data_IF_626466671405
#
_entry.id   IF_626466671405
#
_cell.length_a   1.000
_cell.length_b   1.000
_cell.length_c   1.000
_cell.angle_alpha   90.00
_cell.angle_beta   90.00
_cell.angle_gamma   90.00
#
_symmetry.space_group_name_H-M   'P 1'
#
loop_
_entity.id
_entity.type
_entity.pdbx_description
1 polymer ?
#
# COMPACT_ATOMS: atom_id res chain seq x y z
N UNK A 1 29.42 27.27 -16.99
CA UNK A 1 29.57 26.15 -17.06
C UNK A 1 29.59 24.97 -16.17
N UNK A 2 28.99 23.99 -16.29
CA UNK A 2 28.66 22.77 -15.87
C UNK A 2 27.05 23.05 -14.82
N UNK A 3 26.23 22.48 -14.94
CA UNK A 3 24.73 22.49 -14.25
C UNK A 3 25.23 21.06 -13.41
N UNK A 4 24.82 21.18 -12.45
CA UNK A 4 24.28 19.66 -11.42
C UNK A 4 23.03 19.67 -11.32
N UNK A 5 22.74 19.39 -11.89
CA UNK A 5 20.64 18.41 -11.46
C UNK A 5 21.05 17.35 -10.93
N UNK A 6 20.59 17.70 -9.66
CA UNK A 6 20.14 16.08 -8.51
C UNK A 6 18.68 16.19 -8.92
N UNK A 7 17.86 15.23 -9.22
CA UNK A 7 16.41 15.17 -9.09
C UNK A 7 16.35 13.70 -8.46
N UNK A 8 15.58 14.36 -6.87
CA UNK A 8 15.45 12.78 -6.18
C UNK A 8 13.96 13.46 -5.48
N UNK A 9 12.64 13.23 -6.16
CA UNK A 9 11.29 13.11 -5.53
C UNK A 9 11.54 11.58 -4.74
N UNK A 10 10.57 12.00 -3.62
CA UNK A 10 9.59 10.68 -3.22
C UNK A 10 10.18 10.54 -1.22
N UNK A 11 9.85 11.01 -0.41
CA UNK A 11 9.18 9.94 0.65
C UNK A 11 8.01 10.19 0.79
N UNK A 12 7.36 9.41 0.70
CA UNK A 12 5.87 9.11 1.54
C UNK A 12 5.72 9.10 3.05
N UNK A 13 5.25 9.60 3.17
CA UNK A 13 4.97 9.67 4.83
C UNK A 13 4.68 8.06 5.49
N UNK A 14 5.74 7.65 6.02
CA UNK A 14 4.89 5.91 6.38
C UNK A 14 5.06 6.59 7.96
N UNK A 15 4.01 6.89 8.51
CA UNK A 15 3.58 7.12 9.55
C UNK A 15 2.35 6.18 9.85
N UNK A 16 2.48 5.04 10.34
CA UNK A 16 2.64 4.70 11.91
C UNK A 16 2.47 3.32 12.02
N UNK A 17 3.86 2.38 12.07
CA UNK A 17 4.24 1.69 13.11
C UNK A 17 5.51 1.81 13.53
N UNK A 18 5.60 2.14 14.87
CA UNK A 18 7.25 2.26 14.92
C UNK A 18 7.23 1.68 16.95
N UNK A 19 7.59 -0.10 16.56
CA UNK A 19 8.43 -0.04 18.04
C UNK A 19 8.20 -0.75 19.31
N UNK A 20 8.63 -1.75 19.98
CA UNK A 20 9.91 -1.66 20.64
C UNK A 20 10.40 -3.18 20.55
N UNK A 21 11.66 -3.69 20.44
CA UNK A 21 13.15 -2.43 20.44
C UNK A 21 13.60 -2.00 19.16
N UNK A 22 13.02 -0.60 19.52
CA UNK A 22 13.47 0.40 18.23
C UNK A 22 13.29 1.82 18.82
N UNK A 23 12.75 1.69 20.04
CA UNK A 23 12.02 2.87 20.65
C UNK A 23 10.53 3.35 20.35
N UNK A 24 9.50 3.13 20.65
CA UNK A 24 7.92 3.41 19.91
C UNK A 24 7.05 2.38 20.32
N UNK A 25 5.45 3.28 19.62
CA UNK A 25 4.63 2.89 18.82
C UNK A 25 4.47 1.41 18.59
N UNK A 26 4.24 0.32 19.79
CA UNK A 26 3.15 -1.05 19.42
C UNK A 26 2.40 -0.35 19.10
N UNK A 27 1.91 -0.64 17.55
CA UNK A 27 0.52 -0.65 16.86
C UNK A 27 -0.10 -1.25 17.80
N UNK A 28 -1.58 -1.41 17.88
CA UNK A 28 -2.66 -2.62 18.28
C UNK A 28 -2.23 -3.82 17.62
N UNK A 29 -2.14 -4.65 18.24
CA UNK A 29 -2.07 -6.25 17.33
C UNK A 29 -3.67 -6.65 17.50
N UNK A 30 -4.84 -6.34 16.19
CA UNK A 30 -5.27 -7.12 15.82
C UNK A 30 -4.69 -8.85 16.59
N UNK A 31 -5.67 -9.50 16.85
CA UNK A 31 -5.05 -10.69 17.51
C UNK A 31 -5.48 -11.93 16.21
N UNK A 32 -4.54 -11.70 15.12
CA UNK A 32 -5.07 -12.71 13.94
C UNK A 32 -4.64 -13.77 14.16
N UNK A 33 -5.26 -14.69 13.56
CA UNK A 33 -5.16 -16.12 14.20
C UNK A 33 -3.91 -16.64 13.14
N UNK A 34 -2.80 -17.48 14.23
CA UNK A 34 -1.40 -17.84 13.51
C UNK A 34 -1.92 -18.67 12.64
N UNK A 35 -0.74 -19.46 12.29
CA UNK A 35 -0.79 -20.22 11.32
C UNK A 35 -1.13 -21.61 11.70
N UNK A 36 -1.34 -21.76 12.67
CA UNK A 36 -2.90 -22.72 12.78
C UNK A 36 -3.91 -22.65 12.15
N UNK A 37 -4.16 -21.52 11.85
CA UNK A 37 -6.05 -21.88 10.81
C UNK A 37 -5.88 -22.33 9.52
N UNK A 38 -4.59 -22.77 9.51
CA UNK A 38 -4.00 -23.18 8.03
C UNK A 38 -4.24 -24.71 8.18
N UNK A 39 -4.81 -25.23 6.66
CA UNK A 39 -4.33 -26.66 6.84
C UNK A 39 -3.01 -26.91 6.25
N UNK A 40 -2.90 -28.79 5.92
CA UNK A 40 -0.96 -28.63 5.95
C UNK A 40 -0.42 -28.13 4.94
N UNK A 41 -1.61 -28.36 3.87
CA UNK A 41 -1.33 -28.10 2.14
C UNK A 41 -0.85 -26.76 2.26
N UNK A 42 -1.65 -25.62 3.25
CA UNK A 42 -1.64 -24.20 3.11
C UNK A 42 -0.06 -23.42 3.59
N UNK A 43 -0.19 -24.32 4.99
CA UNK A 43 1.11 -24.53 5.73
C UNK A 43 2.52 -24.60 4.17
N UNK A 44 2.68 -25.73 3.85
CA UNK A 44 3.67 -25.62 3.28
C UNK A 44 3.88 -24.96 1.74
N UNK A 45 3.11 -24.14 1.50
CA UNK A 45 2.55 -23.01 0.68
C UNK A 45 3.42 -21.96 1.25
N UNK A 46 3.40 -21.91 1.97
CA UNK A 46 3.76 -20.33 2.86
C UNK A 46 5.63 -21.12 3.14
N UNK A 47 5.99 -21.97 3.55
CA UNK A 47 7.01 -22.27 3.86
C UNK A 47 7.91 -22.63 2.67
N UNK A 48 7.45 -23.00 1.52
CA UNK A 48 8.33 -23.29 0.15
C UNK A 48 8.15 -21.64 -0.13
N UNK A 49 7.19 -20.83 -0.08
CA UNK A 49 7.10 -19.37 -0.46
C UNK A 49 8.40 -18.72 0.26
N UNK A 50 8.18 -18.72 1.57
CA UNK A 50 9.59 -17.92 2.28
C UNK A 50 11.16 -18.71 2.13
N UNK A 51 10.87 -19.81 1.86
CA UNK A 51 12.34 -20.70 1.50
C UNK A 51 12.66 -19.71 -0.19
N UNK A 52 12.04 -19.79 -0.83
CA UNK A 52 12.07 -19.60 -2.65
C UNK A 52 12.91 -18.40 -2.45
N UNK A 53 11.83 -16.83 -1.81
CA UNK A 53 12.30 -15.63 -1.45
C UNK A 53 13.10 -15.22 -0.13
N UNK A 54 13.46 -15.92 0.48
CA UNK A 54 14.55 -15.42 1.52
C UNK A 54 15.77 -14.96 0.62
N UNK A 55 16.69 -14.06 0.74
CA UNK A 55 17.99 -13.62 0.41
C UNK A 55 19.01 -13.68 1.11
N UNK A 56 19.31 -14.47 2.26
CA UNK A 56 20.75 -14.84 3.11
C UNK A 56 21.68 -13.99 2.42
N UNK A 57 22.37 -13.77 1.48
CA UNK A 57 23.44 -13.18 1.21
C UNK A 57 24.16 -12.59 0.64
N UNK A 58 24.94 -11.72 0.88
CA UNK A 58 25.34 -10.69 0.68
C UNK A 58 25.52 -9.08 1.91
N UNK A 59 25.43 -7.82 1.29
CA UNK A 59 25.43 -6.68 2.73
C UNK A 59 24.23 -6.54 3.25
N UNK A 60 22.96 -7.17 2.16
CA UNK A 60 22.06 -6.92 2.77
C UNK A 60 21.43 -8.31 2.62
N UNK A 61 20.12 -8.32 3.92
CA UNK A 61 19.46 -9.70 3.31
C UNK A 61 18.05 -9.57 4.23
N UNK A 62 17.22 -10.31 2.78
CA UNK A 62 15.90 -10.31 3.27
C UNK A 62 15.35 -11.68 4.00
N UNK A 63 15.02 -11.20 4.95
CA UNK A 63 14.38 -12.59 6.04
C UNK A 63 12.97 -12.57 6.12
N UNK A 64 12.41 -13.64 6.43
CA UNK A 64 10.66 -13.92 6.29
C UNK A 64 11.04 -13.74 8.53
N UNK A 65 9.99 -12.75 8.78
CA UNK A 65 9.99 -12.55 10.12
C UNK A 65 8.88 -13.60 10.66
N UNK A 66 9.29 -14.69 10.86
CA UNK A 66 8.45 -15.80 11.01
C UNK A 66 7.46 -15.44 12.21
N UNK A 67 7.54 -15.37 13.34
CA UNK A 67 6.86 -14.71 14.63
C UNK A 67 5.68 -13.30 14.38
N UNK A 68 5.79 -13.12 13.05
CA UNK A 68 5.25 -11.94 12.75
C UNK A 68 4.30 -12.60 11.71
N UNK A 69 4.32 -13.77 11.19
CA UNK A 69 3.88 -14.39 9.93
C UNK A 69 2.34 -14.80 10.62
N UNK A 70 0.85 -14.02 9.82
CA UNK A 70 -0.45 -14.56 9.84
C UNK A 70 -1.65 -14.69 9.27
N UNK A 71 -2.71 -15.17 9.77
CA UNK A 71 -3.78 -15.26 8.58
C UNK A 71 -4.54 -14.06 8.41
N UNK A 72 -5.25 -13.32 7.66
CA UNK A 72 -5.86 -12.18 7.15
C UNK A 72 -7.26 -12.88 7.04
N UNK A 73 -8.27 -12.49 8.06
CA UNK A 73 -9.59 -13.12 8.02
C UNK A 73 -10.48 -12.20 8.17
N UNK A 74 -10.67 -11.25 7.23
CA UNK A 74 -11.66 -10.49 7.20
C UNK A 74 -12.96 -11.17 6.71
N UNK A 75 -14.25 -10.33 7.11
CA UNK A 75 -15.37 -10.70 6.51
C UNK A 75 -16.26 -10.69 4.90
N UNK A 76 -15.06 -9.21 4.39
CA UNK A 76 -15.16 -8.98 2.95
C UNK A 76 -14.36 -9.93 2.35
N UNK A 77 -13.38 -10.58 2.96
CA UNK A 77 -12.09 -11.95 2.36
C UNK A 77 -13.09 -12.90 2.11
N UNK A 78 -13.61 -12.68 2.93
CA UNK A 78 -14.80 -14.56 3.32
C UNK A 78 -15.39 -14.28 2.61
N UNK A 79 -16.24 -13.02 2.31
CA UNK A 79 -17.39 -13.00 0.95
C UNK A 79 -17.35 -13.22 -0.25
N UNK A 80 -15.62 -12.68 -0.72
CA UNK A 80 -15.79 -12.88 -2.26
C UNK A 80 -14.44 -14.27 -2.25
N UNK A 81 -13.91 -14.84 -1.86
CA UNK A 81 -12.96 -15.56 -1.49
C UNK A 81 -13.44 -16.95 -0.34
N UNK A 82 -14.68 -17.28 -0.56
CA UNK A 82 -14.52 -18.25 0.75
C UNK A 82 -13.50 -19.60 0.53
N UNK A 83 -12.65 -19.50 -0.48
CA UNK A 83 -12.02 -21.20 -0.76
C UNK A 83 -10.57 -20.50 -0.75
N UNK A 84 -10.35 -19.10 -0.64
CA UNK A 84 -8.75 -19.08 -0.43
C UNK A 84 -8.90 -18.56 1.76
N UNK A 85 -7.62 -18.44 1.09
CA UNK A 85 -6.42 -17.65 2.71
C UNK A 85 -5.64 -16.70 2.53
N UNK A 86 -5.24 -15.83 3.39
CA UNK A 86 -4.91 -14.60 3.15
C UNK A 86 -3.74 -14.57 4.20
N UNK A 87 -2.30 -15.08 3.98
CA UNK A 87 -1.22 -14.97 4.37
C UNK A 87 -0.12 -13.88 4.36
N UNK A 88 -0.27 -13.16 5.62
CA UNK A 88 0.40 -12.03 5.44
C UNK A 88 1.94 -12.67 5.95
N UNK A 89 2.95 -12.08 5.12
CA UNK A 89 4.87 -12.84 5.19
C UNK A 89 5.53 -11.47 5.34
N UNK A 90 5.44 -10.69 6.80
CA UNK A 90 6.72 -9.89 7.15
C UNK A 90 8.08 -10.10 6.84
N UNK A 91 8.79 -9.14 6.35
CA UNK A 91 9.87 -9.38 5.75
C UNK A 91 11.00 -8.63 6.65
N UNK A 92 11.83 -8.83 7.26
CA UNK A 92 13.28 -7.47 7.74
C UNK A 92 14.04 -8.16 6.89
N UNK A 93 14.48 -6.77 6.39
CA UNK A 93 15.72 -6.63 5.84
C UNK A 93 17.06 -5.80 7.25
N UNK A 94 17.89 -7.15 7.13
CA UNK A 94 19.38 -6.74 7.79
C UNK A 94 20.17 -6.33 7.13
N UNK A 95 20.98 -5.18 7.46
CA UNK A 95 22.38 -4.81 6.62
C UNK A 95 23.45 -5.99 7.52
N UNK A 96 24.43 -6.11 6.78
CA UNK A 96 25.55 -6.51 7.47
C UNK A 96 26.15 -5.41 8.51
N UNK A 97 26.55 -5.64 9.66
CA UNK A 97 27.33 -4.79 10.96
C UNK A 97 28.11 -4.07 9.85
N UNK A 98 28.95 -4.11 9.17
CA UNK A 98 29.78 -3.48 8.45
C UNK A 98 29.60 -2.49 7.46
N UNK A 99 28.36 -2.50 6.86
CA UNK A 99 27.52 -1.80 5.55
C UNK A 99 26.31 -1.12 6.29
N UNK A 100 25.74 -1.52 7.48
CA UNK A 100 24.86 -0.63 8.62
C UNK A 100 24.66 0.59 7.73
N UNK A 101 25.68 1.40 7.79
CA UNK A 101 25.59 3.03 7.75
C UNK A 101 25.31 3.28 6.04
N UNK A 102 25.53 2.33 5.22
CA UNK A 102 25.42 2.17 3.81
C UNK A 102 24.04 2.39 3.51
N UNK A 103 23.30 2.33 4.41
CA UNK A 103 21.84 1.94 3.71
C UNK A 103 20.93 2.69 4.96
N UNK A 104 19.71 3.36 3.84
CA UNK A 104 18.84 3.15 4.68
C UNK A 104 17.43 2.47 4.41
N UNK A 105 16.94 1.98 5.02
CA UNK A 105 16.23 1.08 4.97
C UNK A 105 14.86 1.18 5.29
N UNK A 106 13.82 1.23 4.48
CA UNK A 106 12.69 1.87 4.69
C UNK A 106 11.92 0.54 5.62
N UNK A 107 10.81 1.40 6.25
CA UNK A 107 10.32 0.54 7.64
C UNK A 107 9.05 -0.24 6.70
N UNK A 108 9.29 -1.68 7.15
CA UNK A 108 7.68 -2.82 7.32
C UNK A 108 7.18 -2.90 5.79
N UNK A 109 8.11 -4.44 5.09
CA UNK A 109 8.16 -4.78 3.75
C UNK A 109 7.37 -5.91 4.45
N UNK A 110 6.11 -6.64 3.46
CA UNK A 110 5.35 -7.52 4.06
C UNK A 110 4.88 -7.95 2.41
N UNK A 111 4.84 -9.11 2.14
CA UNK A 111 3.83 -10.31 0.96
C UNK A 111 2.31 -10.45 1.73
N UNK A 112 1.20 -10.51 0.96
CA UNK A 112 0.43 -11.21 1.26
C UNK A 112 0.10 -12.55 0.13
N UNK A 113 0.14 -13.36 0.51
CA UNK A 113 -0.10 -15.02 -0.22
C UNK A 113 -1.75 -15.18 -0.38
N UNK A 114 -2.27 -15.30 -1.24
CA UNK A 114 -3.35 -15.87 -1.83
C UNK A 114 -3.26 -17.58 -1.89
N UNK A 115 -3.96 -18.79 -1.04
CA UNK A 115 -3.63 -19.91 -1.02
C UNK A 115 -5.38 -20.23 -0.78
N UNK A 116 -5.44 -21.57 -2.05
CA UNK A 116 -6.60 -22.39 -2.12
C UNK A 116 -6.63 -23.08 -1.09
N UNK A 117 -7.97 -23.54 -0.83
CA UNK A 117 -8.09 -24.54 0.39
C UNK A 117 -7.16 -25.97 -0.33
N UNK A 118 -6.44 -26.08 -1.39
CA UNK A 118 -5.91 -27.38 -1.98
C UNK A 118 -4.68 -27.03 -1.45
N UNK A 119 -4.53 -25.84 -1.05
CA UNK A 119 -2.57 -25.39 -0.84
C UNK A 119 -1.99 -24.74 -2.16
N UNK A 120 -2.85 -24.75 -3.46
CA UNK A 120 -2.27 -23.66 -4.19
C UNK A 120 -1.79 -22.21 -3.94
N UNK A 121 -0.80 -21.75 -4.55
CA UNK A 121 -0.70 -20.49 -4.20
C UNK A 121 -1.37 -19.84 -5.69
N UNK A 122 -2.28 -18.96 -5.12
CA UNK A 122 -3.18 -18.30 -6.48
C UNK A 122 -2.53 -16.33 -7.11
N UNK A 123 -2.12 -16.33 -5.42
CA UNK A 123 -1.27 -14.68 -6.22
C UNK A 123 -0.47 -14.16 -4.95
N UNK A 124 0.29 -13.25 -5.03
CA UNK A 124 1.62 -12.42 -4.15
C UNK A 124 0.61 -11.29 -4.68
N UNK A 125 0.74 -10.23 -3.18
CA UNK A 125 0.17 -9.01 -3.42
C UNK A 125 1.16 -8.41 -2.33
N UNK A 126 2.43 -7.22 -2.81
CA UNK A 126 3.37 -6.98 -2.30
C UNK A 126 2.79 -5.45 -1.66
N UNK A 127 3.06 -5.27 -0.29
CA UNK A 127 3.01 -4.19 0.09
C UNK A 127 3.30 -2.94 -0.40
N UNK A 128 4.29 -2.65 -1.15
CA UNK A 128 5.22 -1.69 -1.68
C UNK A 128 4.79 -2.26 -3.33
N UNK A 129 4.44 -1.15 -4.53
CA UNK A 129 4.81 -1.78 -5.78
C UNK A 129 3.33 -2.50 -6.21
N UNK A 130 3.11 -2.42 -7.46
CA UNK A 130 2.37 -2.97 -8.55
C UNK A 130 0.80 -3.47 -7.41
N UNK A 131 -0.09 -2.58 -7.38
CA UNK A 131 -1.70 -3.21 -6.53
C UNK A 131 -2.67 -3.59 -7.79
N UNK A 132 -2.13 -3.64 -9.18
CA UNK A 132 -2.80 -4.70 -10.17
C UNK A 132 -3.21 -5.83 -9.71
N UNK A 133 -2.52 -6.44 -9.15
CA UNK A 133 -2.81 -7.74 -8.57
C UNK A 133 -3.76 -8.14 -7.75
N UNK A 134 -4.20 -7.23 -7.15
CA UNK A 134 -5.86 -7.12 -6.61
C UNK A 134 -6.93 -7.07 -7.68
N UNK A 135 -6.47 -6.34 -8.83
CA UNK A 135 -7.75 -6.20 -9.36
C UNK A 135 -7.66 -7.37 -10.34
N UNK A 136 -6.99 -8.05 -10.72
CA UNK A 136 -6.58 -9.02 -11.67
C UNK A 136 -6.97 -10.80 -11.20
N UNK A 137 -7.10 -10.35 -9.27
CA UNK A 137 -7.44 -11.01 -8.57
C UNK A 137 -9.09 -11.89 -8.42
N UNK A 138 -9.30 -10.10 -8.46
CA UNK A 138 -10.68 -9.64 -8.13
C UNK A 138 -11.46 -10.51 -9.84
N UNK A 139 -10.99 -10.09 -11.03
CA UNK A 139 -10.81 -10.73 -12.31
C UNK A 139 -11.02 -12.10 -12.80
N UNK A 140 -9.68 -13.08 -11.99
CA UNK A 140 -10.23 -14.36 -11.78
C UNK A 140 -11.74 -14.96 -11.33
N UNK A 141 -11.97 -14.81 -10.00
CA UNK A 141 -12.79 -14.98 -9.42
C UNK A 141 -13.99 -14.49 -9.74
N UNK A 142 -13.91 -13.95 -11.20
CA UNK A 142 -15.02 -13.27 -11.65
C UNK A 142 -16.16 -12.31 -10.38
N UNK A 143 -15.67 -11.33 -9.58
CA UNK A 143 -16.19 -10.95 -8.13
C UNK A 143 -17.31 -9.69 -9.33
N UNK A 144 -18.03 -9.41 -8.70
CA UNK A 144 -19.52 -8.33 -9.48
C UNK A 144 -19.30 -6.96 -8.52
N UNK A 145 -19.18 -5.75 -8.94
CA UNK A 145 -19.57 -4.44 -8.40
C UNK A 145 -20.66 -3.55 -9.17
N UNK A 146 -21.55 -3.78 -9.06
CA UNK A 146 -22.50 -3.36 -9.20
C UNK A 146 -23.68 -2.12 -8.36
N UNK A 147 -22.98 -2.13 -7.19
CA UNK A 147 -23.54 -0.96 -6.31
C UNK A 147 -22.57 -0.10 -5.43
N UNK A 148 -22.91 0.65 -4.94
CA UNK A 148 -21.91 1.15 -3.33
C UNK A 148 -21.44 0.06 -2.01
N UNK A 149 -22.36 -0.42 -2.27
CA UNK A 149 -22.35 -1.56 -1.15
C UNK A 149 -21.18 -2.40 -1.32
N UNK A 150 -21.12 -3.02 -2.50
CA UNK A 150 -20.00 -4.54 -3.34
C UNK A 150 -19.13 -3.43 -3.61
N UNK A 151 -18.86 -2.43 -3.47
CA UNK A 151 -17.67 -1.67 -4.02
C UNK A 151 -17.05 -1.15 -2.54
N UNK A 152 -18.00 -0.62 -1.20
CA UNK A 152 -17.26 -0.87 -0.53
C UNK A 152 -16.62 -2.08 0.34
N UNK A 153 -17.42 -3.07 0.09
CA UNK A 153 -16.54 -4.35 0.48
C UNK A 153 -15.57 -4.67 -0.43
N UNK A 154 -15.35 -4.72 -1.69
CA UNK A 154 -14.50 -4.62 -2.24
C UNK A 154 -13.45 -3.62 -1.60
N UNK A 155 -13.22 -2.37 -1.18
CA UNK A 155 -12.89 -1.16 -0.49
C UNK A 155 -12.07 -1.91 0.69
N UNK A 156 -12.83 -2.49 1.58
CA UNK A 156 -12.80 -3.35 2.51
C UNK A 156 -10.85 -4.41 2.01
N UNK A 157 -11.94 -5.38 1.45
CA UNK A 157 -10.89 -6.66 1.16
C UNK A 157 -9.48 -6.32 0.69
N UNK A 158 -9.85 -5.08 -0.29
CA UNK A 158 -8.15 -4.01 -0.59
C UNK A 158 -7.50 -3.66 0.71
N UNK A 159 -7.78 -3.16 1.64
CA UNK A 159 -7.66 -2.50 2.74
C UNK A 159 -7.03 -3.67 3.63
N UNK A 160 -7.38 -4.97 3.77
CA UNK A 160 -7.14 -6.13 4.78
C UNK A 160 -5.48 -6.81 3.91
N UNK A 161 -5.88 -6.37 2.49
CA UNK A 161 -4.24 -7.17 1.95
C UNK A 161 -3.38 -5.72 2.01
N UNK A 162 -3.22 -4.38 1.54
CA UNK A 162 -2.54 -3.51 1.49
C UNK A 162 -2.45 -2.84 2.91
N UNK A 163 -2.87 -3.02 3.53
CA UNK A 163 -3.11 -2.40 5.04
C UNK A 163 -4.19 -1.27 4.84
N UNK A 164 -4.57 -0.28 5.85
CA UNK A 164 -4.91 0.95 6.05
C UNK A 164 -4.02 2.20 4.90
N UNK A 165 -3.88 1.91 3.72
CA UNK A 165 -3.47 2.89 3.16
C UNK A 165 -3.69 4.45 2.99
N UNK A 166 -3.51 4.89 4.30
CA UNK A 166 -5.06 6.16 4.47
C UNK A 166 -6.62 6.25 3.80
N UNK A 167 -6.34 5.24 2.83
CA UNK A 167 -7.46 5.11 2.27
C UNK A 167 -8.67 5.20 3.24
N UNK A 168 -10.15 6.49 3.23
CA UNK A 168 -11.17 6.14 3.54
C UNK A 168 -12.05 5.63 3.02
N UNK A 169 -12.28 3.92 3.44
CA UNK A 169 -13.45 3.21 3.39
C UNK A 169 -14.56 3.70 3.02
N UNK A 170 -15.17 4.68 3.07
CA UNK A 170 -16.58 5.42 3.16
C UNK A 170 -16.25 6.48 1.69
N UNK A 171 -15.24 6.57 1.26
CA UNK A 171 -15.22 6.99 -0.28
C UNK A 171 -15.45 6.79 -1.55
N UNK A 172 -15.95 5.99 -1.61
CA UNK A 172 -16.52 5.14 -2.94
C UNK A 172 -17.15 5.63 -3.89
N UNK A 173 -16.69 6.21 -4.72
CA UNK A 173 -16.82 7.12 -6.02
C UNK A 173 -17.65 5.88 -7.55
N UNK A 174 -18.53 5.83 -7.92
CA UNK A 174 -18.87 5.15 -9.21
C UNK A 174 -18.43 6.59 -10.41
N UNK A 175 -17.31 6.69 -11.05
CA UNK A 175 -17.14 7.45 -12.07
C UNK A 175 -17.62 7.26 -13.51
N UNK A 176 -18.19 5.95 -13.81
CA UNK A 176 -19.25 6.30 -14.62
C UNK A 176 -20.10 5.01 -14.91
N UNK A 177 -20.60 4.37 -15.56
CA UNK A 177 -21.25 3.22 -15.94
C UNK A 177 -20.18 1.83 -15.70
N UNK A 178 -19.11 2.09 -15.92
CA UNK A 178 -17.84 0.86 -15.94
C UNK A 178 -16.94 0.92 -15.24
N UNK A 179 -17.11 2.42 -14.22
CA UNK A 179 -15.29 2.68 -13.46
C UNK A 179 -15.70 2.97 -12.16
N UNK A 180 -15.59 2.47 -11.19
CA UNK A 180 -15.49 2.25 -9.79
C UNK A 180 -13.91 3.70 -9.15
N UNK A 181 -14.06 4.49 -8.17
CA UNK A 181 -13.05 4.87 -7.95
C UNK A 181 -13.35 4.66 -6.33
N UNK A 182 -12.73 3.54 -5.71
CA UNK A 182 -12.40 3.19 -4.01
C UNK A 182 -11.23 3.92 -3.50
N UNK A 183 -11.82 4.36 -2.39
CA UNK A 183 -11.10 5.02 -1.44
C UNK A 183 -10.79 5.95 -1.71
N UNK A 184 -11.60 7.06 -2.26
CA UNK A 184 -11.02 8.38 -2.85
C UNK A 184 -10.42 9.51 -2.35
N UNK A 185 -9.10 9.49 -2.19
CA UNK A 185 -8.57 10.69 -1.34
C UNK A 185 -8.25 11.70 -2.07
N UNK A 186 -8.58 12.99 -1.78
CA UNK A 186 -7.69 14.29 -2.25
C UNK A 186 -7.16 15.10 -0.97
N UNK A 187 -6.17 14.94 -1.77
CA UNK A 187 -4.74 16.18 -0.56
C UNK A 187 -4.96 17.24 -0.94
N UNK A 188 -4.46 18.49 -0.03
CA UNK A 188 -5.02 19.50 -0.31
C UNK A 188 -3.31 20.06 -0.78
N UNK A 189 -3.19 21.40 -1.44
CA UNK A 189 -2.60 21.48 -2.27
C UNK A 189 -1.35 21.46 -1.29
N UNK A 190 -0.13 20.72 -2.10
CA UNK A 190 1.44 20.16 -1.55
C UNK A 190 2.28 20.86 -2.10
N UNK A 191 3.11 21.54 -2.15
CA UNK A 191 4.73 22.06 -2.66
C UNK A 191 5.34 20.91 -3.23
N UNK A 192 5.73 20.94 -4.59
CA UNK A 192 6.44 19.87 -5.06
C UNK A 192 7.90 20.47 -5.70
N UNK A 193 8.12 21.73 -5.46
CA UNK A 193 9.46 22.62 -5.61
C UNK A 193 8.67 24.05 -4.78
N UNK A 194 9.79 24.81 -5.18
CA UNK A 194 9.59 26.55 -3.97
C UNK A 194 9.02 27.08 -4.87
N UNK A 195 7.96 26.95 -6.43
CA UNK A 195 7.93 27.90 -7.55
C UNK A 195 6.19 26.89 -7.62
N UNK A 196 6.20 25.49 -7.20
CA UNK A 196 4.87 24.98 -7.89
C UNK A 196 4.22 24.28 -6.17
N UNK A 197 2.66 24.08 -6.61
CA UNK A 197 2.16 23.27 -5.69
C UNK A 197 1.27 22.29 -6.70
N UNK A 198 0.79 21.34 -6.05
CA UNK A 198 0.12 20.36 -6.77
C UNK A 198 -1.36 19.56 -5.92
N UNK A 199 -2.04 19.43 -6.24
CA UNK A 199 -3.72 18.89 -5.47
C UNK A 199 -3.64 17.59 -6.06
N UNK A 200 -2.95 16.58 -5.40
CA UNK A 200 -3.32 15.27 -6.08
C UNK A 200 -4.80 14.44 -5.70
N UNK A 201 -5.17 13.49 -6.42
CA UNK A 201 -6.31 12.69 -5.80
C UNK A 201 -5.45 10.78 -5.33
N UNK A 202 -5.77 10.55 -4.52
CA UNK A 202 -5.60 8.90 -4.44
C UNK A 202 -6.89 7.80 -4.50
N UNK A 203 -6.50 7.10 -5.40
CA UNK A 203 -7.84 5.84 -5.33
C UNK A 203 -7.43 4.65 -5.86
N UNK A 204 -8.31 3.50 -5.41
CA UNK A 204 -8.19 2.18 -5.96
C UNK A 204 -9.17 2.38 -7.63
N UNK A 205 -8.56 2.68 -8.70
CA UNK A 205 -9.16 2.24 -9.86
C UNK A 205 -10.12 1.28 -10.31
N UNK A 206 -11.36 0.93 -9.71
CA UNK A 206 -11.80 -0.67 -10.58
C UNK A 206 -12.67 -0.54 -11.89
N UNK A 207 -12.38 -1.32 -12.72
CA UNK A 207 -13.23 -1.67 -13.55
C UNK A 207 -13.90 -2.56 -13.85
N UNK A 208 -15.15 -2.67 -14.82
CA UNK A 208 -16.39 -3.51 -14.63
C UNK A 208 -16.85 -3.62 -15.93
N UNK A 209 -16.99 -4.59 -16.45
CA UNK A 209 -18.27 -5.05 -17.49
C UNK A 209 -19.83 -4.60 -17.14
N UNK A 210 -20.49 -4.46 -17.89
CA UNK A 210 -22.14 -4.10 -18.19
C UNK A 210 -22.82 -5.03 -17.26
N UNK A 211 -22.08 -6.15 -16.97
CA UNK A 211 -22.44 -7.04 -15.42
C UNK A 211 -22.06 -6.51 -14.62
N UNK A 212 -21.41 -5.62 -14.36
CA UNK A 212 -20.87 -5.41 -12.75
C UNK A 212 -19.36 -6.23 -12.65
N UNK A 213 -18.86 -7.31 -13.93
CA UNK A 213 -18.03 -8.15 -13.21
C UNK A 213 -16.35 -7.82 -13.43
N UNK A 214 -15.44 -7.53 -12.28
CA UNK A 214 -14.13 -6.91 -12.39
C UNK A 214 -13.62 -7.26 -13.99
N UNK A 215 -13.06 -6.42 -14.75
CA UNK A 215 -11.87 -6.67 -15.80
C UNK A 215 -10.50 -5.86 -15.39
N UNK A 216 -10.74 -5.02 -14.29
CA UNK A 216 -9.10 -4.77 -14.32
C UNK A 216 -9.15 -4.22 -12.99
N UNK A 217 -8.32 -3.43 -12.22
CA UNK A 217 -7.87 -2.69 -10.89
C UNK A 217 -6.85 -2.39 -10.69
N UNK A 218 -6.66 -1.48 -10.41
CA UNK A 218 -5.23 -0.40 -10.40
C UNK A 218 -5.17 0.45 -9.13
N UNK A 219 -3.99 1.13 -8.34
CA UNK A 219 -4.02 2.02 -7.98
C UNK A 219 -3.50 3.46 -8.75
N UNK A 220 -4.11 4.82 -8.36
CA UNK A 220 -4.02 5.26 -9.17
C UNK A 220 -3.96 6.70 -8.49
N UNK A 221 -2.65 7.74 -8.90
CA UNK A 221 -2.50 8.87 -8.28
C UNK A 221 -2.18 9.51 -9.55
N UNK A 222 -3.72 10.96 -9.29
CA UNK A 222 -4.28 11.28 -10.34
C UNK A 222 -3.59 13.50 -9.87
N UNK A 223 -2.98 14.16 -10.76
CA UNK A 223 -2.91 15.15 -10.41
C UNK A 223 -4.32 16.07 -10.84
N UNK A 224 -4.61 16.22 -10.12
CA UNK A 224 -6.02 17.50 -10.13
C UNK A 224 -5.42 18.56 -10.48
N UNK A 225 -4.85 19.34 -10.06
CA UNK A 225 -4.66 20.77 -10.31
C UNK A 225 -3.13 20.92 -9.97
N UNK A 226 -2.64 22.16 -11.04
CA UNK A 226 -0.96 22.44 -10.57
C UNK A 226 -0.56 23.57 -10.71
N UNK A 227 -0.25 24.24 -9.64
CA UNK A 227 -0.31 25.77 -9.99
C UNK A 227 1.23 26.12 -9.12
N UNK A 228 1.20 27.57 -9.85
CA UNK A 228 2.50 28.32 -9.23
C UNK A 228 2.22 29.01 -8.06
N UNK A 229 3.30 28.81 -6.88
CA UNK A 229 3.44 29.43 -6.18
C UNK A 229 3.52 30.84 -6.23
N UNK A 230 2.75 31.49 -6.02
CA UNK A 230 2.85 33.64 -5.87
C UNK A 230 3.52 33.83 -4.38
N UNK A 231 4.77 33.90 -4.48
CA UNK A 231 5.58 35.00 -3.50
C UNK A 231 5.37 35.90 -3.54
N UNK A 232 4.02 36.14 -3.78
CA UNK A 232 3.90 38.01 -3.70
C UNK A 232 3.54 38.61 -1.93
N UNK A 233 4.17 38.07 -1.20
CA UNK A 233 4.47 38.14 0.03
C UNK A 233 5.58 38.77 0.89
N UNK A 234 6.62 38.71 0.35
CA UNK A 234 8.04 39.58 0.45
C UNK A 234 8.51 40.78 -0.45
N UNK A 235 7.65 41.22 -0.41
CA UNK A 235 8.30 42.46 -1.05
C UNK A 235 7.54 43.88 -0.32
N UNK A 236 8.30 44.83 0.65
CA UNK A 236 8.27 46.20 0.67
C UNK A 236 7.61 46.27 2.08
N UNK A 237 8.90 45.99 2.66
CA UNK A 237 9.13 46.69 4.20
C UNK A 237 10.04 47.46 4.29
N UNK A 238 10.68 48.28 3.01
CA UNK A 238 12.02 49.38 3.11
C UNK A 238 10.97 50.54 3.98
N UNK A 239 11.30 50.41 5.64
CA UNK A 239 10.48 51.75 6.15
C UNK A 239 12.28 52.09 7.05
N UNK A 240 12.81 52.78 6.63
CA UNK A 240 13.77 54.21 6.82
C UNK A 240 12.60 54.70 7.83
N UNK A 241 12.71 54.60 9.40
CA UNK A 241 12.30 55.72 9.99
C UNK A 241 13.77 56.49 10.28
N UNK A 242 13.87 57.53 9.92
CA UNK A 242 14.94 58.87 10.77
C UNK A 242 14.34 59.02 11.83
N UNK A 243 14.91 60.15 12.72
CA UNK A 243 14.39 61.36 13.97
C UNK A 243 14.41 60.05 15.19
N UNK A 244 15.44 60.36 16.31
CA UNK A 244 16.11 61.79 16.28
C UNK A 244 17.38 61.48 17.68
#
# INVERSE_FOLDING_TARGET
MMTSFVPVLVLFAALAYANAQGDGVTMPREEFPGLGALNAAQRETVDRFVLDHERPTGELKLLAERGGTAVRSSVALRYFFPHSRFVVVPWTLRADPAAKHLYSIPFGLYDVLAISDTGQHESTFHSSGNQEEFGLFLHNHRVKVRNKTEACEVARALADIYGPTGLSLCNNVKSSSSEWRLSYTETRFRPISSYEQVREAYYYRLRVDSRGVVLDGKLVADTLERCKIDNAAESVGNQHSPVN
#
